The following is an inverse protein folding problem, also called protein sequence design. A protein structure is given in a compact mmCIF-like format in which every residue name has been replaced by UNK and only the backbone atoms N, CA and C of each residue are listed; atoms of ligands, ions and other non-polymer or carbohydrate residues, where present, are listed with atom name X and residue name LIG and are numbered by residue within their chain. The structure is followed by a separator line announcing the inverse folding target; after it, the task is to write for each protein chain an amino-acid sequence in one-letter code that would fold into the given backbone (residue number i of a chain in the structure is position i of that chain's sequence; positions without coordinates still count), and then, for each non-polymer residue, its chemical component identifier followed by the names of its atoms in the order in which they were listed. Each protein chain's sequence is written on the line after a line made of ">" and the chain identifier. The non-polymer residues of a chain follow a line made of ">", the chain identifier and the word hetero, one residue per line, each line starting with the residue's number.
data_IF_413990482742
#
_entry.id   IF_413990482742
#
_cell.length_a   1.000
_cell.length_b   1.000
_cell.length_c   1.000
_cell.angle_alpha   90.00
_cell.angle_beta   90.00
_cell.angle_gamma   90.00
#
_symmetry.space_group_name_H-M   'P 1'
#
loop_
_entity.id
_entity.type
_entity.pdbx_description
1 polymer ?
#
# COMPACT_ATOMS: atom_id res chain seq x y z
N UNK A 1 -25.52 6.59 -2.57
CA UNK A 1 -24.47 8.14 -2.22
C UNK A 1 -24.76 8.44 -1.55
N UNK A 2 -22.99 8.12 -0.90
CA UNK A 2 -22.78 8.59 0.49
C UNK A 2 -22.70 10.22 0.66
N UNK A 3 -23.47 10.28 2.20
CA UNK A 3 -23.65 11.56 2.92
C UNK A 3 -22.01 11.94 2.77
N UNK A 4 -21.83 13.19 2.45
CA UNK A 4 -20.49 14.14 2.80
C UNK A 4 -20.41 14.11 4.70
N UNK A 5 -19.15 13.42 5.15
CA UNK A 5 -19.39 13.37 6.46
C UNK A 5 -17.33 13.99 6.82
N UNK A 6 -17.49 14.93 7.70
CA UNK A 6 -15.99 15.12 7.84
C UNK A 6 -15.16 14.35 8.28
N UNK A 7 -15.26 12.91 8.37
CA UNK A 7 -14.73 11.73 8.87
C UNK A 7 -13.97 11.50 7.30
N UNK A 8 -14.54 11.40 6.44
CA UNK A 8 -13.88 11.30 4.79
C UNK A 8 -12.27 12.00 4.46
N UNK A 9 -12.64 13.40 4.93
CA UNK A 9 -11.51 14.26 4.52
C UNK A 9 -10.05 13.33 5.27
N UNK A 10 -10.49 12.73 6.71
CA UNK A 10 -9.65 12.28 7.30
C UNK A 10 -8.96 11.67 6.62
N UNK A 11 -9.39 10.31 6.20
CA UNK A 11 -8.69 9.27 5.25
C UNK A 11 -8.39 9.69 4.11
N UNK A 12 -8.38 11.03 3.75
CA UNK A 12 -7.48 11.62 2.64
C UNK A 12 -6.14 12.24 3.01
N UNK A 13 -6.04 12.55 4.85
CA UNK A 13 -4.97 12.84 5.19
C UNK A 13 -4.14 11.30 5.72
N UNK A 14 -4.80 10.48 5.99
CA UNK A 14 -4.29 9.31 6.37
C UNK A 14 -2.82 8.83 5.77
N UNK A 15 -2.81 8.92 4.32
CA UNK A 15 -1.71 8.02 3.39
C UNK A 15 -0.12 8.54 4.52
N UNK A 16 -0.47 9.91 4.65
CA UNK A 16 0.80 10.59 4.97
C UNK A 16 1.16 10.96 6.31
N UNK A 17 -0.05 10.45 7.26
CA UNK A 17 0.13 10.47 9.04
C UNK A 17 0.60 8.80 8.88
N UNK A 18 0.12 8.26 8.40
CA UNK A 18 0.83 6.50 8.08
C UNK A 18 2.24 6.50 7.80
N UNK A 19 2.53 7.53 6.58
CA UNK A 19 4.09 7.59 6.59
C UNK A 19 4.93 8.15 7.83
N UNK A 20 4.79 9.22 8.08
CA UNK A 20 5.19 9.48 9.30
C UNK A 20 5.36 9.17 10.36
N UNK A 21 4.16 8.12 10.69
CA UNK A 21 3.83 7.40 11.87
C UNK A 21 5.01 6.19 11.69
N UNK A 22 5.37 5.60 10.71
CA UNK A 22 6.01 4.36 10.55
C UNK A 22 7.39 5.17 10.22
N UNK A 23 7.81 5.85 9.80
CA UNK A 23 8.84 6.52 10.11
C UNK A 23 9.53 6.76 11.80
N UNK A 24 8.24 7.12 12.64
CA UNK A 24 8.68 7.47 13.93
C UNK A 24 8.72 5.75 14.60
N UNK A 25 8.07 5.01 14.21
CA UNK A 25 8.19 3.86 14.47
C UNK A 25 9.52 2.94 13.98
N UNK A 26 9.81 3.16 13.34
CA UNK A 26 10.99 2.84 12.80
C UNK A 26 12.32 2.88 13.34
N UNK A 27 12.01 4.29 13.67
CA UNK A 27 13.34 5.18 14.56
C UNK A 27 12.78 4.96 16.12
N UNK A 28 11.98 4.96 16.77
CA UNK A 28 11.61 4.60 18.13
C UNK A 28 12.26 3.68 18.30
N UNK A 29 12.04 1.91 17.36
CA UNK A 29 12.47 0.62 17.79
C UNK A 29 13.63 0.26 17.43
N UNK A 30 14.34 1.43 16.78
CA UNK A 30 15.59 0.88 15.79
C UNK A 30 15.49 -0.34 14.80
N UNK A 31 14.53 -0.27 14.28
CA UNK A 31 13.97 -1.39 13.30
C UNK A 31 14.92 -0.96 11.91
N UNK A 32 15.59 0.10 11.44
CA UNK A 32 16.42 -0.25 10.40
C UNK A 32 17.97 -0.85 11.06
N UNK A 33 18.39 -0.88 11.89
CA UNK A 33 20.06 -1.24 11.87
C UNK A 33 19.65 -3.05 12.64
N UNK A 34 18.58 -3.31 13.24
CA UNK A 34 18.99 -4.51 13.38
C UNK A 34 17.62 -5.50 12.08
N UNK A 35 16.72 -5.28 11.31
CA UNK A 35 16.12 -5.73 10.92
C UNK A 35 16.21 -4.69 9.28
N UNK A 36 16.84 -3.70 9.07
CA UNK A 36 17.10 -3.25 7.55
C UNK A 36 15.57 -3.00 7.03
N UNK A 37 14.54 -3.01 7.71
CA UNK A 37 13.53 -2.60 7.45
C UNK A 37 12.62 -1.24 6.84
N UNK A 38 12.22 -0.93 6.52
CA UNK A 38 12.33 0.29 6.21
C UNK A 38 10.99 1.32 6.39
N UNK A 39 10.54 2.17 6.86
CA UNK A 39 9.22 2.82 6.77
C UNK A 39 7.85 2.57 6.32
N UNK A 40 8.28 2.74 4.43
CA UNK A 40 7.27 2.23 3.42
C UNK A 40 7.02 0.86 3.82
N UNK A 41 7.89 -0.36 4.16
CA UNK A 41 7.84 -1.74 4.65
C UNK A 41 6.45 -1.88 5.66
N UNK A 42 6.76 -1.13 6.38
CA UNK A 42 5.68 -1.25 7.58
C UNK A 42 4.22 -0.66 7.23
N UNK A 43 4.19 0.71 6.09
CA UNK A 43 2.99 1.34 6.20
C UNK A 43 2.13 0.61 5.42
N UNK A 44 2.63 -0.66 4.39
CA UNK A 44 1.14 -1.26 4.08
C UNK A 44 0.15 -1.42 4.37
N UNK A 45 0.31 -2.62 5.59
CA UNK A 45 -0.83 -3.09 6.08
C UNK A 45 -1.59 -1.88 6.78
N UNK A 46 -1.08 -0.81 7.23
CA UNK A 46 -1.43 -0.01 7.42
C UNK A 46 -2.52 1.09 6.65
N UNK A 47 -1.91 0.75 5.34
CA UNK A 47 -2.66 1.67 3.89
C UNK A 47 -3.48 0.87 3.70
N UNK A 48 -3.88 -0.56 3.82
CA UNK A 48 -4.79 -1.45 3.28
C UNK A 48 -6.11 -1.27 4.25
N UNK A 49 -5.79 -1.31 5.52
CA UNK A 49 -7.02 -0.41 6.61
C UNK A 49 -7.83 0.49 5.80
N UNK A 50 -6.85 1.74 5.54
CA UNK A 50 -7.42 3.00 5.07
C UNK A 50 -8.12 2.73 3.27
N UNK A 51 -7.34 1.70 2.38
CA UNK A 51 -7.79 1.38 1.44
C UNK A 51 -9.74 0.68 1.53
N UNK A 52 -9.54 -0.18 2.69
CA UNK A 52 -10.75 -1.08 2.64
C UNK A 52 -12.00 -0.21 3.09
N UNK A 53 -12.12 1.20 4.04
CA UNK A 53 -12.90 2.28 4.43
C UNK A 53 -13.23 2.96 3.11
N UNK A 54 -12.35 3.68 2.80
CA UNK A 54 -12.52 4.37 1.25
C UNK A 54 -13.32 3.98 0.20
N UNK A 55 -12.83 2.08 0.22
CA UNK A 55 -13.52 1.39 -0.88
C UNK A 55 -14.62 1.38 -0.60
N UNK A 56 -15.08 1.06 0.71
CA UNK A 56 -16.35 0.49 1.01
C UNK A 56 -17.67 1.96 1.11
N UNK A 57 -17.02 3.08 1.43
CA UNK A 57 -17.72 4.25 1.06
C UNK A 57 -18.04 4.94 0.08
N UNK A 58 -16.87 5.02 -0.87
CA UNK A 58 -17.06 5.19 -2.43
C UNK A 58 -17.89 3.93 -3.43
N UNK A 59 -17.69 2.65 -3.08
CA UNK A 59 -18.53 1.55 -3.51
C UNK A 59 -19.02 0.40 -2.94
N UNK A 60 -19.85 -0.47 -3.13
CA UNK A 60 -20.64 -1.26 -2.24
C UNK A 60 -19.49 -2.82 -1.71
N UNK A 61 -18.67 -2.91 -2.88
CA UNK A 61 -18.06 -3.90 -2.14
C UNK A 61 -15.87 -2.67 -2.22
N UNK A 62 -15.47 -3.99 -1.31
CA UNK A 62 -14.00 -3.82 -0.81
C UNK A 62 -13.19 -4.54 -1.68
N UNK A 63 -12.33 -3.05 -2.73
CA UNK A 63 -11.42 -3.26 -3.30
C UNK A 63 -9.89 -4.13 -3.19
N UNK A 64 -10.21 -4.24 -1.78
CA UNK A 64 -8.95 -5.43 -1.13
C UNK A 64 -8.93 -6.75 -2.08
N UNK A 65 -9.62 -7.47 -2.36
CA UNK A 65 -9.51 -8.69 -2.55
C UNK A 65 -9.29 -8.82 -4.17
N UNK A 66 -9.48 -7.43 -4.83
CA UNK A 66 -8.88 -6.93 -6.43
C UNK A 66 -7.47 -7.08 -6.10
N UNK A 67 -7.01 -5.89 -5.10
CA UNK A 67 -5.92 -5.80 -4.93
C UNK A 67 -4.69 -7.14 -4.59
N UNK A 68 -5.04 -7.91 -3.81
CA UNK A 68 -4.51 -8.94 -3.28
C UNK A 68 -4.17 -9.93 -4.46
N UNK A 69 -5.09 -9.92 -5.85
CA UNK A 69 -4.63 -10.77 -6.77
C UNK A 69 -3.65 -9.81 -7.60
N UNK A 70 -3.83 -8.08 -7.80
CA UNK A 70 -2.86 -7.55 -8.47
C UNK A 70 -1.12 -7.46 -7.72
N UNK A 71 -1.37 -8.11 -6.66
CA UNK A 71 0.03 -8.23 -5.70
C UNK A 71 0.74 -9.89 -5.99
N UNK A 72 -0.13 -10.47 -6.12
CA UNK A 72 0.03 -11.78 -6.45
C UNK A 72 0.90 -11.71 -7.61
N UNK A 73 0.08 -10.75 -8.75
CA UNK A 73 0.22 -11.55 -10.24
C UNK A 73 1.68 -10.47 -10.16
N UNK A 74 1.94 -9.08 -9.77
CA UNK A 74 2.94 -8.81 -10.16
C UNK A 74 4.14 -9.29 -8.90
N UNK A 75 3.70 -10.18 -8.13
CA UNK A 75 4.71 -11.28 -7.37
C UNK A 75 5.53 -12.11 -8.52
N UNK A 76 4.57 -12.52 -8.98
CA UNK A 76 4.79 -13.72 -10.13
C UNK A 76 5.34 -13.13 -11.22
N UNK A 77 5.59 -11.90 -12.10
CA UNK A 77 6.41 -10.67 -12.75
C UNK A 77 7.47 -10.58 -12.55
N UNK A 78 7.42 -10.39 -11.27
CA UNK A 78 9.12 -9.88 -10.61
C UNK A 78 9.87 -11.44 -10.62
N UNK A 79 9.35 -12.18 -9.95
CA UNK A 79 9.61 -13.68 -9.50
C UNK A 79 10.25 -13.96 -11.30
N UNK A 80 9.72 -13.77 -12.87
CA UNK A 80 10.26 -14.38 -13.98
C UNK A 80 11.33 -13.09 -14.25
N UNK A 81 10.99 -11.67 -13.98
CA UNK A 81 11.96 -10.72 -14.48
C UNK A 81 13.41 -11.34 -13.86
N UNK A 82 13.39 -11.38 -12.50
CA UNK A 82 14.62 -12.22 -11.82
C UNK A 82 15.16 -13.16 -12.07
N UNK A 83 14.22 -13.99 -12.58
CA UNK A 83 14.70 -15.45 -13.29
C UNK A 83 15.48 -15.18 -14.33
N UNK A 84 15.19 -14.42 -15.09
CA UNK A 84 15.38 -14.15 -16.75
C UNK A 84 16.79 -13.14 -16.91
N UNK A 85 16.81 -12.01 -15.86
CA UNK A 85 18.29 -11.39 -15.86
C UNK A 85 18.99 -11.96 -14.69
N UNK A 86 19.09 -12.57 -13.92
CA UNK A 86 19.98 -13.10 -12.74
C UNK A 86 20.28 -14.28 -12.35
N UNK A 87 19.64 -15.03 -13.32
CA UNK A 87 19.70 -16.86 -13.41
C UNK A 87 19.51 -17.47 -12.12
N UNK A 88 19.44 -16.38 -10.93
CA UNK A 88 19.37 -17.16 -9.70
C UNK A 88 18.26 -16.32 -8.86
N UNK A 89 17.31 -16.99 -7.89
CA UNK A 89 16.41 -16.18 -7.08
C UNK A 89 16.90 -15.89 -5.64
N UNK A 90 17.73 -14.59 -5.52
CA UNK A 90 18.19 -14.04 -4.69
C UNK A 90 16.80 -13.81 -3.56
N UNK A 91 16.17 -14.78 -2.88
CA UNK A 91 15.11 -14.88 -1.80
C UNK A 91 14.91 -13.35 -1.25
N UNK A 92 16.58 -12.68 -0.02
CA UNK A 92 15.98 -11.60 0.51
C UNK A 92 15.80 -10.65 -0.42
N UNK A 93 16.60 -10.58 -1.60
CA UNK A 93 16.80 -9.35 -2.66
C UNK A 93 15.15 -9.25 -3.22
N UNK A 94 14.51 -10.72 -3.83
CA UNK A 94 13.58 -10.31 -4.27
C UNK A 94 12.34 -9.68 -3.68
N UNK A 95 11.85 -10.46 -2.09
CA UNK A 95 11.00 -10.19 -1.26
C UNK A 95 11.45 -8.45 -0.69
N UNK A 96 12.36 -8.19 -0.74
CA UNK A 96 12.26 -6.79 -0.47
C UNK A 96 12.16 -5.70 -1.40
N UNK A 97 11.89 -6.36 -2.67
CA UNK A 97 11.80 -5.41 -4.49
C UNK A 97 10.30 -5.51 -4.64
N UNK A 98 9.73 -6.65 -4.47
CA UNK A 98 8.54 -6.94 -3.78
C UNK A 98 7.46 -6.03 -2.94
N UNK A 99 7.93 -6.39 -1.67
CA UNK A 99 7.06 -5.54 -1.49
C UNK A 99 7.45 -4.00 -1.10
N UNK A 100 8.10 -3.44 -1.90
CA UNK A 100 8.57 -2.07 -2.19
C UNK A 100 7.97 -1.51 -3.20
N UNK A 101 7.22 -2.60 -4.44
CA UNK A 101 6.60 -1.69 -5.37
C UNK A 101 5.07 -2.26 -4.83
N UNK A 102 4.59 -3.41 -4.36
CA UNK A 102 3.31 -3.42 -3.55
C UNK A 102 2.84 -1.69 -2.80
N UNK A 103 4.53 -1.98 -2.13
CA UNK A 103 4.01 0.00 -1.47
C UNK A 103 3.43 0.77 -2.72
N UNK A 104 4.05 1.01 -3.44
CA UNK A 104 3.96 1.80 -4.75
C UNK A 104 2.64 2.00 -5.16
N UNK A 105 2.59 0.88 -5.47
CA UNK A 105 1.10 0.21 -5.98
C UNK A 105 -0.11 0.26 -4.98
N UNK A 106 0.02 0.59 -3.87
CA UNK A 106 -0.70 0.95 -2.85
C UNK A 106 -0.82 2.75 -2.61
N UNK A 107 0.02 3.02 -2.86
CA UNK A 107 0.00 4.28 -3.20
C UNK A 107 -0.88 4.86 -4.35
N UNK A 108 -0.23 4.11 -4.92
CA UNK A 108 -1.28 4.92 -6.63
C UNK A 108 -2.63 4.80 -6.10
N UNK A 109 -2.90 3.14 -6.50
CA UNK A 109 -4.34 3.28 -5.92
C UNK A 109 -5.09 3.81 -4.85
N UNK A 110 -4.27 3.83 -3.98
CA UNK A 110 -5.44 5.22 -2.91
C UNK A 110 -5.39 6.23 -3.23
N UNK A 111 -4.65 7.30 -4.20
CA UNK A 111 -4.71 8.43 -4.76
C UNK A 111 -5.68 8.33 -5.72
N UNK A 112 -5.95 7.23 -6.55
CA UNK A 112 -6.91 6.72 -7.46
C UNK A 112 -8.12 7.18 -6.96
N UNK A 113 -8.20 6.05 -5.88
CA UNK A 113 -9.85 6.19 -5.03
C UNK A 113 -10.17 7.18 -4.35
N UNK A 114 -9.01 8.05 -4.40
CA UNK A 114 -9.40 9.74 -3.39
C UNK A 114 -9.98 10.43 -4.38
N UNK A 115 -9.42 10.10 -5.71
CA UNK A 115 -9.96 10.83 -7.28
C UNK A 115 -11.06 10.41 -7.57
N UNK A 116 -11.42 8.88 -7.20
CA UNK A 116 -12.81 8.73 -7.61
C UNK A 116 -13.56 9.45 -6.76
N UNK A 117 -13.28 9.07 -5.24
CA UNK A 117 -14.37 9.05 -4.19
C UNK A 117 -14.68 11.06 -4.02
N UNK A 118 -14.08 11.95 -4.39
CA UNK A 118 -14.15 13.01 -5.10
C UNK A 118 -15.52 13.67 -5.77
N UNK A 119 -14.94 12.61 -6.88
CA UNK A 119 -15.68 12.75 -8.20
C UNK A 119 -17.34 12.35 -8.06
N UNK A 120 -17.10 11.06 -7.23
CA UNK A 120 -18.23 10.56 -6.64
C UNK A 120 -19.60 11.57 -5.96
N UNK A 121 -19.04 12.03 -5.19
CA UNK A 121 -19.37 13.55 -4.38
C UNK A 121 -19.68 14.82 -5.43
N UNK A 122 -19.37 14.80 -6.46
CA UNK A 122 -20.06 15.82 -7.66
C UNK A 122 -21.02 15.43 -8.63
#
# INVERSE_FOLDING_TARGET
>A
MGTFTPLILFWYIYPVIVLFGCQFLVKLFSLNRRFKIKAPDLAIPFLWGGMHTLSRNTGTISILPFFFISVLLMGICIAVFQAYYYEEIIYPRYFKMTWRLVFLLTIVLYAVLIIVNILSYL
#
